data_IF_970432340092
#
_entry.id   IF_970432340092
#
_cell.length_a   1.000
_cell.length_b   1.000
_cell.length_c   1.000
_cell.angle_alpha   90.00
_cell.angle_beta   90.00
_cell.angle_gamma   90.00
#
_symmetry.space_group_name_H-M   'P 1'
#
loop_
_entity.id
_entity.type
_entity.pdbx_description
1 polymer ?
#
# COMPACT_ATOMS: atom_id res chain seq x y z
N UNK A 1 -28.40 9.35 -16.47
CA UNK A 1 -29.00 10.25 -14.53
C UNK A 1 -30.49 9.74 -14.74
N UNK A 2 -31.59 10.02 -15.56
CA UNK A 2 -32.59 9.79 -15.45
C UNK A 2 -33.47 8.35 -14.67
N UNK A 3 -32.90 7.74 -14.34
CA UNK A 3 -33.59 6.90 -13.92
C UNK A 3 -33.76 6.37 -11.91
N UNK A 4 -32.64 6.96 -11.70
CA UNK A 4 -32.21 7.09 -10.23
C UNK A 4 -32.90 8.43 -9.16
N UNK A 5 -33.21 9.36 -9.94
CA UNK A 5 -33.64 10.73 -9.27
C UNK A 5 -35.63 10.19 -9.02
N UNK A 6 -35.69 9.20 -9.89
CA UNK A 6 -37.30 9.04 -9.57
C UNK A 6 -37.48 8.02 -8.42
N UNK A 7 -36.62 7.64 -8.09
CA UNK A 7 -36.27 6.17 -6.83
C UNK A 7 -35.86 7.10 -5.79
N UNK A 8 -34.65 7.92 -5.74
CA UNK A 8 -34.23 8.55 -4.64
C UNK A 8 -34.31 10.02 -4.63
N UNK A 9 -33.90 10.12 -3.33
CA UNK A 9 -33.80 11.82 -3.39
C UNK A 9 -32.46 11.86 -3.29
N UNK A 10 -31.85 12.07 -4.83
CA UNK A 10 -30.14 12.46 -4.95
C UNK A 10 -30.55 13.84 -4.86
N UNK A 11 -28.97 14.66 -4.69
CA UNK A 11 -28.68 15.69 -5.46
C UNK A 11 -27.28 15.56 -6.02
N UNK A 12 -27.58 16.18 -7.38
CA UNK A 12 -26.30 16.31 -8.05
C UNK A 12 -24.97 17.06 -7.91
N UNK A 13 -24.22 16.69 -7.01
CA UNK A 13 -22.94 17.46 -6.92
C UNK A 13 -21.71 17.81 -7.87
N UNK A 14 -22.52 17.58 -8.89
CA UNK A 14 -21.59 17.91 -10.24
C UNK A 14 -20.29 17.12 -10.34
N UNK A 15 -18.94 17.41 -11.23
CA UNK A 15 -18.25 16.63 -11.64
C UNK A 15 -17.12 16.09 -10.01
N UNK A 16 -16.60 14.60 -9.67
CA UNK A 16 -15.97 14.08 -8.16
C UNK A 16 -14.73 14.50 -8.44
N UNK A 17 -14.34 15.42 -7.20
CA UNK A 17 -12.90 16.24 -7.58
C UNK A 17 -12.45 15.42 -6.02
N UNK A 18 -13.18 14.48 -5.30
CA UNK A 18 -13.29 14.38 -4.22
C UNK A 18 -13.84 13.17 -3.88
N UNK A 19 -13.27 11.51 -3.35
CA UNK A 19 -14.40 10.68 -2.80
C UNK A 19 -13.66 9.70 -2.20
N UNK A 20 -13.98 9.18 -0.82
CA UNK A 20 -13.53 8.35 0.30
C UNK A 20 -11.77 8.73 0.33
N UNK A 21 -11.90 10.18 0.74
CA UNK A 21 -10.95 10.76 1.11
C UNK A 21 -9.38 10.49 0.05
N UNK A 22 -9.82 10.64 -1.59
CA UNK A 22 -8.95 10.05 -2.41
C UNK A 22 -8.98 11.43 -3.25
N UNK A 23 -7.92 12.22 -3.75
CA UNK A 23 -8.24 13.10 -4.45
C UNK A 23 -8.42 12.54 -6.45
N UNK A 24 -9.45 13.38 -7.20
CA UNK A 24 -9.85 12.91 -8.45
C UNK A 24 -9.72 13.93 -9.34
N UNK A 25 -8.54 13.73 -10.25
CA UNK A 25 -8.20 14.75 -11.34
C UNK A 25 -8.55 14.49 -12.33
N UNK A 26 -9.25 15.12 -13.03
CA UNK A 26 -9.56 14.60 -14.88
C UNK A 26 -8.73 15.62 -15.69
N UNK A 27 -7.71 15.47 -16.57
CA UNK A 27 -7.33 15.99 -17.34
C UNK A 27 -6.49 15.33 -18.42
N UNK A 28 -6.37 15.64 -19.87
CA UNK A 28 -6.04 15.82 -20.94
C UNK A 28 -6.23 13.78 -21.16
N UNK A 29 -7.57 13.68 -20.92
CA UNK A 29 -8.28 12.28 -21.31
C UNK A 29 -7.54 10.95 -20.32
N UNK A 30 -7.07 11.81 -19.23
CA UNK A 30 -6.11 10.52 -17.84
C UNK A 30 -7.06 11.37 -16.65
N UNK A 31 -6.99 10.19 -16.13
CA UNK A 31 -7.89 10.03 -14.95
C UNK A 31 -6.60 9.84 -13.35
N UNK A 32 -6.26 10.56 -12.62
CA UNK A 32 -5.38 10.76 -11.56
C UNK A 32 -5.80 10.96 -9.92
N UNK A 33 -5.82 9.76 -9.31
CA UNK A 33 -6.12 9.08 -7.98
C UNK A 33 -5.10 9.76 -7.12
N UNK A 34 -4.99 10.43 -5.76
CA UNK A 34 -4.09 10.39 -5.35
C UNK A 34 -4.57 10.75 -3.60
N UNK A 35 -4.00 10.72 -2.55
CA UNK A 35 -3.94 10.92 -1.46
C UNK A 35 -3.60 12.19 -0.62
N UNK A 36 -3.33 12.84 -1.52
CA UNK A 36 -1.89 13.87 -0.81
C UNK A 36 -2.69 14.70 0.58
N UNK A 37 -3.92 15.12 0.61
CA UNK A 37 -4.54 15.64 1.58
C UNK A 37 -4.13 15.23 3.01
N UNK A 38 -4.74 13.59 2.74
CA UNK A 38 -4.55 12.77 3.54
C UNK A 38 -3.18 12.21 4.11
N UNK A 39 -2.52 12.27 3.28
CA UNK A 39 -0.97 12.61 3.51
C UNK A 39 -0.41 13.23 4.07
N UNK A 40 -0.81 14.41 3.87
CA UNK A 40 -0.32 15.42 4.72
C UNK A 40 -0.44 15.83 5.90
N UNK A 41 -2.02 14.71 6.26
CA UNK A 41 -2.72 14.95 7.69
C UNK A 41 -1.43 13.70 8.44
N UNK A 42 -1.34 12.56 7.84
CA UNK A 42 -0.59 11.45 8.43
C UNK A 42 1.25 12.65 8.60
N UNK A 43 1.96 12.78 8.18
CA UNK A 43 2.91 13.37 7.90
C UNK A 43 3.24 14.10 9.10
N UNK A 44 2.14 15.40 9.50
CA UNK A 44 2.11 16.42 10.36
C UNK A 44 1.49 15.74 11.75
N UNK A 45 0.79 14.71 11.40
CA UNK A 45 0.40 14.02 13.23
C UNK A 45 2.07 13.42 13.62
N UNK A 46 2.62 12.38 12.78
CA UNK A 46 3.94 12.33 13.25
C UNK A 46 4.85 12.79 13.35
N UNK A 47 4.65 14.32 12.91
CA UNK A 47 5.88 15.26 13.19
C UNK A 47 6.96 14.74 11.92
N UNK A 48 6.66 14.03 10.94
CA UNK A 48 7.34 14.14 9.57
C UNK A 48 7.46 14.68 8.11
N UNK A 49 6.93 15.82 8.58
CA UNK A 49 6.42 16.87 7.39
C UNK A 49 7.77 17.31 6.75
N UNK A 50 9.07 17.93 7.78
CA UNK A 50 10.48 18.42 7.11
C UNK A 50 11.37 16.83 7.56
N UNK A 51 11.02 15.77 7.84
CA UNK A 51 11.58 15.13 7.69
C UNK A 51 12.55 14.30 6.14
N UNK A 52 13.81 13.88 6.76
CA UNK A 52 14.90 13.77 5.97
C UNK A 52 14.49 12.74 4.92
N UNK A 53 14.05 12.88 3.59
CA UNK A 53 13.36 11.53 3.00
C UNK A 53 14.48 10.43 2.70
N UNK A 54 13.80 9.41 2.20
CA UNK A 54 14.50 8.03 1.77
C UNK A 54 13.93 7.63 0.32
N UNK A 55 14.60 7.05 -0.21
CA UNK A 55 14.67 6.68 -1.72
C UNK A 55 13.76 5.66 -1.58
N UNK A 56 13.39 4.03 -0.47
CA UNK A 56 13.38 2.83 -0.59
C UNK A 56 12.26 3.60 0.54
N UNK A 57 10.73 2.67 0.83
CA UNK A 57 10.35 2.62 2.19
C UNK A 57 10.87 2.10 3.08
N UNK A 58 11.51 0.83 2.43
CA UNK A 58 12.32 -0.27 3.35
C UNK A 58 14.00 -0.08 2.65
N UNK A 59 14.90 -0.48 3.69
CA UNK A 59 15.83 -1.06 3.66
C UNK A 59 16.55 -2.26 2.68
N UNK A 60 16.64 -2.99 1.82
CA UNK A 60 16.91 -3.84 1.32
C UNK A 60 17.28 -4.63 2.00
N UNK A 61 16.78 -6.09 2.08
CA UNK A 61 17.35 -7.41 2.91
C UNK A 61 16.50 -7.26 4.17
N UNK A 62 15.90 -6.06 4.96
CA UNK A 62 15.43 -6.06 5.83
C UNK A 62 14.32 -6.85 6.60
N UNK A 63 15.02 -8.18 7.68
CA UNK A 63 13.99 -9.25 8.18
C UNK A 63 13.67 -8.45 9.20
N UNK A 64 12.32 -8.23 9.99
CA UNK A 64 12.45 -8.01 10.82
C UNK A 64 12.40 -9.19 12.39
N UNK A 65 12.43 -9.37 13.58
CA UNK A 65 12.45 -10.05 14.48
C UNK A 65 11.33 -9.68 15.22
N UNK A 66 10.62 -10.98 15.98
CA UNK A 66 9.09 -10.85 16.95
C UNK A 66 10.51 -10.17 18.38
N UNK A 67 9.66 -9.09 18.83
CA UNK A 67 9.70 -8.32 20.22
C UNK A 67 9.83 -9.64 21.20
N UNK A 68 10.53 -10.00 21.60
CA UNK A 68 10.24 -11.14 22.99
C UNK A 68 10.15 -10.07 24.16
N UNK A 69 10.42 -9.13 24.46
CA UNK A 69 10.17 -8.12 25.79
C UNK A 69 8.57 -8.02 25.97
N UNK A 70 8.51 -7.34 27.16
CA UNK A 70 7.20 -6.70 27.81
C UNK A 70 6.11 -5.72 26.61
N UNK A 71 4.67 -5.95 26.38
CA UNK A 71 4.37 -4.44 25.69
C UNK A 71 4.60 -3.64 26.12
N UNK A 72 4.93 -2.08 25.86
CA UNK A 72 5.33 -1.03 26.24
C UNK A 72 4.03 -0.01 25.29
N UNK A 73 2.85 0.03 26.14
CA UNK A 73 1.62 0.52 26.02
C UNK A 73 1.89 1.46 25.16
N UNK A 74 2.95 2.74 25.06
CA UNK A 74 2.82 3.79 24.64
C UNK A 74 3.64 3.74 23.19
N UNK A 75 4.39 3.10 23.24
CA UNK A 75 5.26 2.51 21.56
C UNK A 75 4.11 1.90 21.11
N UNK A 76 3.10 0.87 21.63
CA UNK A 76 2.33 -0.02 20.76
C UNK A 76 1.34 0.64 20.33
N UNK A 77 0.53 1.61 21.50
CA UNK A 77 -0.48 2.57 20.47
C UNK A 77 -0.16 3.42 19.75
N UNK A 78 1.22 3.72 19.18
CA UNK A 78 1.93 4.67 18.41
C UNK A 78 2.39 3.48 16.93
N UNK A 79 2.71 2.57 17.13
CA UNK A 79 2.96 1.93 16.09
C UNK A 79 1.82 1.78 15.37
N UNK A 80 0.32 1.06 16.30
CA UNK A 80 -0.95 1.19 15.54
C UNK A 80 -1.73 2.26 14.47
N UNK A 81 -1.63 3.62 15.33
CA UNK A 81 -1.26 4.42 14.99
C UNK A 81 -0.85 4.50 13.60
N UNK A 82 0.47 4.60 13.65
CA UNK A 82 1.05 4.97 11.64
C UNK A 82 1.02 3.69 10.98
N UNK A 83 0.84 2.42 11.54
CA UNK A 83 0.56 1.34 10.68
C UNK A 83 -0.75 1.40 10.57
N UNK A 84 -2.07 1.76 11.20
CA UNK A 84 -3.30 2.06 10.65
C UNK A 84 -3.09 3.11 9.77
N UNK A 85 -2.45 4.08 9.42
CA UNK A 85 -2.49 5.29 8.96
C UNK A 85 -2.04 4.79 7.57
N UNK A 86 -0.63 4.36 7.29
CA UNK A 86 -0.30 3.39 6.04
C UNK A 86 -0.80 2.31 5.28
N UNK A 87 -1.41 1.76 6.06
CA UNK A 87 -2.88 0.85 5.56
C UNK A 87 -3.41 1.19 4.76
N UNK A 88 -4.36 2.38 5.23
CA UNK A 88 -5.22 3.14 4.66
C UNK A 88 -4.31 4.46 2.99
N UNK A 89 -2.86 4.34 3.19
CA UNK A 89 -2.56 5.04 1.90
C UNK A 89 -2.49 3.87 1.20
N UNK A 90 -1.59 2.53 1.83
CA UNK A 90 -1.63 1.86 0.79
C UNK A 90 -2.88 1.43 -0.31
N UNK A 91 -3.73 0.92 0.50
CA UNK A 91 -5.20 0.36 -0.09
C UNK A 91 -5.40 1.15 -1.02
N UNK A 92 -5.20 2.47 -0.61
CA UNK A 92 -6.00 3.64 -1.32
C UNK A 92 -5.58 3.86 -3.13
N UNK A 93 -4.30 4.41 -2.81
CA UNK A 93 -3.31 5.21 -4.01
C UNK A 93 -2.09 4.71 -3.97
N UNK A 94 -1.34 4.04 -2.76
CA UNK A 94 -0.12 4.04 -2.45
C UNK A 94 0.67 2.09 -3.00
N UNK A 95 0.16 1.89 -3.85
CA UNK A 95 0.64 0.48 -4.56
C UNK A 95 2.40 0.06 -4.01
N UNK A 96 3.10 1.31 -3.90
CA UNK A 96 3.85 0.92 -3.76
C UNK A 96 4.78 1.04 -2.13
N UNK A 97 4.33 1.27 -1.23
CA UNK A 97 4.69 0.88 0.11
C UNK A 97 3.47 -0.46 0.39
N UNK A 98 3.41 -1.43 -0.41
CA UNK A 98 2.40 -2.19 -0.03
C UNK A 98 3.17 -3.93 0.38
N UNK A 99 4.33 -4.03 0.11
CA UNK A 99 5.02 -5.00 0.73
C UNK A 99 5.41 -4.60 1.99
N UNK A 100 6.25 -3.17 2.23
CA UNK A 100 6.75 -2.61 3.47
C UNK A 100 5.92 -2.45 4.74
N UNK A 101 4.61 -2.13 3.88
CA UNK A 101 3.75 -2.11 5.00
C UNK A 101 2.93 -3.61 5.76
N UNK A 102 3.09 -4.22 4.87
CA UNK A 102 2.29 -5.64 4.95
C UNK A 102 3.41 -6.25 6.02
N UNK A 103 4.60 -6.59 5.61
CA UNK A 103 5.58 -7.33 6.38
C UNK A 103 5.54 -6.33 7.66
N UNK A 104 5.50 -5.03 8.10
CA UNK A 104 5.78 -4.12 9.65
C UNK A 104 4.05 -4.64 9.97
N UNK A 105 2.79 -4.82 9.72
CA UNK A 105 1.90 -5.10 10.17
C UNK A 105 1.58 -6.00 10.72
N UNK A 106 2.82 -7.34 10.18
CA UNK A 106 2.59 -8.51 11.49
C UNK A 106 3.57 -8.44 12.80
N UNK A 107 3.57 -7.32 13.15
CA UNK A 107 4.51 -6.86 14.19
C UNK A 107 3.38 -6.23 15.32
N UNK A 108 2.32 -5.54 14.65
CA UNK A 108 1.07 -4.75 15.29
C UNK A 108 0.79 -5.10 16.78
N UNK A 109 0.53 -5.99 17.29
CA UNK A 109 0.16 -6.93 18.10
C UNK A 109 1.79 -6.94 19.78
N UNK A 110 3.16 -6.73 18.70
CA UNK A 110 3.88 -6.57 20.24
C UNK A 110 5.08 -5.81 19.24
N UNK A 111 5.00 -4.80 18.82
CA UNK A 111 6.31 -3.96 18.13
C UNK A 111 7.14 -3.82 19.30
N UNK A 112 8.53 -3.53 18.40
CA UNK A 112 10.17 -3.14 19.13
C UNK A 112 9.85 -1.71 18.75
N UNK A 113 11.24 -0.66 19.12
CA UNK A 113 11.42 0.29 18.65
C UNK A 113 11.73 0.44 17.23
N UNK A 114 13.03 -0.88 16.92
CA UNK A 114 13.17 -1.06 15.13
C UNK A 114 12.08 -1.09 14.55
N UNK A 115 10.42 -2.03 15.12
CA UNK A 115 9.64 -1.69 13.87
C UNK A 115 8.95 -0.30 13.81
N UNK A 116 8.75 0.52 14.96
CA UNK A 116 8.75 1.90 14.96
C UNK A 116 9.13 3.03 14.06
N UNK A 117 10.72 2.31 14.11
CA UNK A 117 11.57 3.51 13.85
C UNK A 117 11.42 2.88 11.70
N UNK A 118 11.39 1.78 11.40
CA UNK A 118 10.63 1.39 10.05
C UNK A 118 9.63 1.74 9.29
N UNK A 119 8.95 1.90 10.25
CA UNK A 119 7.58 2.48 10.18
C UNK A 119 7.69 4.22 9.75
N UNK A 120 8.53 4.88 10.49
CA UNK A 120 8.67 6.25 10.22
C UNK A 120 9.60 6.35 9.07
N UNK A 121 10.08 5.45 8.79
CA UNK A 121 11.34 4.94 7.53
C UNK A 121 10.08 5.27 5.87
N UNK A 122 8.87 4.54 6.69
CA UNK A 122 8.20 5.01 5.09
C UNK A 122 7.05 5.99 5.24
N UNK A 123 7.03 6.73 6.54
CA UNK A 123 6.62 8.24 6.27
C UNK A 123 7.76 9.56 5.48
N UNK A 124 8.73 8.98 5.67
CA UNK A 124 10.22 9.73 5.11
C UNK A 124 9.70 9.46 3.75
N UNK A 125 9.62 8.18 2.98
CA UNK A 125 9.68 7.79 1.46
C UNK A 125 8.23 8.31 1.42
N UNK A 126 7.35 8.67 1.77
CA UNK A 126 5.92 9.02 1.71
C UNK A 126 6.33 10.32 1.42
N UNK A 127 6.90 11.27 2.26
CA UNK A 127 7.01 12.72 2.53
C UNK A 127 7.64 12.82 1.52
N UNK A 128 8.83 11.88 0.58
CA UNK A 128 9.40 12.45 -0.39
C UNK A 128 9.24 12.21 -1.77
N UNK A 129 7.71 11.47 -1.66
CA UNK A 129 6.66 10.93 -3.09
C UNK A 129 5.63 11.56 -3.10
N UNK A 130 5.04 12.61 -2.40
CA UNK A 130 3.84 13.39 -1.64
C UNK A 130 2.65 13.33 -3.22
N UNK A 131 3.45 13.45 -4.16
CA UNK A 131 2.86 14.03 -5.20
C UNK A 131 2.43 12.71 -6.18
N UNK A 132 2.45 11.19 -6.49
CA UNK A 132 2.54 10.14 -6.24
C UNK A 132 0.75 9.86 -6.52
N UNK A 133 1.16 9.95 -7.51
CA UNK A 133 -0.97 9.15 -7.68
C UNK A 133 -0.90 8.14 -8.56
N UNK A 134 -2.18 7.40 -8.81
CA UNK A 134 -2.60 6.36 -9.79
C UNK A 134 -2.83 6.96 -11.09
N UNK A 135 -2.62 6.61 -11.97
CA UNK A 135 -2.89 7.33 -13.46
C UNK A 135 -3.32 6.16 -14.21
N UNK A 136 -4.72 6.48 -14.67
CA UNK A 136 -5.50 5.76 -15.78
C UNK A 136 -5.62 6.56 -16.68
N UNK A 137 -5.36 5.83 -17.99
CA UNK A 137 -4.83 6.05 -19.72
C UNK A 137 -6.11 6.12 -20.49
N UNK A 138 -7.11 7.25 -20.82
CA UNK A 138 -8.28 7.13 -21.52
C UNK A 138 -8.26 6.32 -23.45
N UNK A 139 -6.59 7.01 -23.50
CA UNK A 139 -6.38 6.56 -24.85
C UNK A 139 -5.66 5.21 -24.30
N UNK A 140 -5.44 4.60 -24.14
CA UNK A 140 -4.84 3.29 -24.18
C UNK A 140 -5.69 1.94 -24.63
N UNK A 141 -5.06 1.50 -25.38
CA UNK A 141 -5.32 0.28 -26.08
C UNK A 141 -5.31 -0.98 -25.61
N UNK A 142 -4.53 -0.93 -24.17
CA UNK A 142 -4.16 -2.79 -23.61
C UNK A 142 -5.68 -2.70 -22.30
N UNK A 143 -6.04 -3.96 -23.08
CA UNK A 143 -6.98 -4.86 -22.04
C UNK A 143 -6.64 -4.84 -20.80
N UNK A 144 -7.11 -5.85 -19.52
CA UNK A 144 -6.91 -5.61 -18.71
C UNK A 144 -6.02 -7.07 -18.10
N UNK A 145 -4.60 -6.31 -17.77
CA UNK A 145 -3.86 -7.60 -17.58
C UNK A 145 -2.72 -7.58 -15.96
N UNK A 146 -2.07 -8.88 -16.01
CA UNK A 146 -1.77 -8.69 -14.18
C UNK A 146 -0.36 -9.23 -14.31
N UNK A 147 0.18 -8.36 -13.34
CA UNK A 147 1.59 -8.25 -13.22
C UNK A 147 2.26 -9.80 -11.50
N UNK A 148 2.49 -10.91 -11.89
CA UNK A 148 2.63 -11.27 -10.58
C UNK A 148 4.55 -11.86 -10.76
N UNK A 149 4.82 -11.82 -8.93
CA UNK A 149 6.40 -12.20 -8.68
C UNK A 149 5.99 -13.03 -7.35
N UNK A 150 7.39 -13.76 -7.19
CA UNK A 150 7.38 -14.19 -5.44
C UNK A 150 8.38 -13.97 -5.20
N UNK A 151 8.46 -13.72 -4.27
CA UNK A 151 10.28 -13.64 -3.55
C UNK A 151 10.69 -15.00 -2.80
N UNK A 152 11.21 -16.15 -3.22
CA UNK A 152 11.31 -16.96 -2.48
C UNK A 152 12.03 -17.35 -1.45
N UNK A 153 11.70 -17.97 -0.30
CA UNK A 153 11.80 -17.87 1.54
C UNK A 153 12.74 -16.52 2.02
N UNK A 154 11.56 -15.62 1.61
CA UNK A 154 11.67 -13.81 1.90
C UNK A 154 11.49 -13.80 2.95
N UNK A 155 10.28 -14.78 3.96
CA UNK A 155 10.28 -14.85 5.33
C UNK A 155 10.79 -16.05 5.99
N UNK A 156 12.45 -15.47 6.78
CA UNK A 156 13.16 -16.29 7.36
C UNK A 156 12.65 -16.69 8.66
N UNK A 157 11.61 -16.38 9.08
CA UNK A 157 10.75 -16.94 10.49
C UNK A 157 9.95 -17.99 9.87
N UNK A 158 9.46 -17.81 8.96
CA UNK A 158 8.29 -19.23 8.93
C UNK A 158 9.05 -20.11 7.78
N UNK A 159 10.05 -19.60 6.90
CA UNK A 159 10.17 -19.83 5.80
C UNK A 159 9.48 -19.98 4.20
N UNK A 160 8.33 -19.15 4.34
CA UNK A 160 7.40 -18.87 3.59
C UNK A 160 7.77 -17.80 2.54
N UNK A 161 7.69 -18.11 0.99
CA UNK A 161 7.89 -17.08 0.01
C UNK A 161 6.80 -15.96 0.24
N UNK A 162 6.65 -14.99 -0.44
CA UNK A 162 6.19 -14.16 -0.09
C UNK A 162 5.71 -13.60 -1.97
N UNK A 163 4.34 -13.56 -2.05
CA UNK A 163 3.97 -13.19 -3.03
C UNK A 163 3.72 -11.78 -3.02
N UNK A 164 3.67 -10.92 -4.94
CA UNK A 164 3.44 -10.08 -5.20
C UNK A 164 2.55 -9.98 -6.33
N UNK A 165 1.24 -9.11 -6.32
CA UNK A 165 0.63 -8.94 -8.03
C UNK A 165 0.04 -7.67 -8.12
N UNK A 166 -0.19 -7.29 -9.01
CA UNK A 166 -0.56 -6.09 -9.17
C UNK A 166 -1.58 -6.33 -10.36
N UNK A 167 -2.76 -6.11 -10.97
CA UNK A 167 -3.72 -5.68 -12.23
C UNK A 167 -3.54 -4.04 -12.87
N UNK A 168 -3.47 -4.30 -13.91
CA UNK A 168 -3.71 -2.63 -14.43
C UNK A 168 -5.05 -3.20 -15.34
N UNK A 169 -5.32 -1.62 -15.58
CA UNK A 169 -6.23 -1.01 -16.64
C UNK A 169 -6.11 0.20 -17.10
N UNK A 170 -6.15 0.14 -18.32
CA UNK A 170 -5.76 1.92 -18.76
C UNK A 170 -4.75 2.34 -18.23
N UNK A 171 -3.51 1.48 -18.21
CA UNK A 171 -2.33 1.36 -18.09
C UNK A 171 -2.33 2.09 -16.69
N UNK A 172 -3.08 2.17 -15.85
CA UNK A 172 -3.72 2.08 -14.42
C UNK A 172 -3.54 0.86 -13.56
N UNK A 173 -2.77 0.73 -12.30
CA UNK A 173 -2.87 -0.04 -11.63
C UNK A 173 -4.31 -0.13 -10.45
N UNK A 174 -5.15 -1.13 -10.65
CA UNK A 174 -6.74 -0.75 -9.73
C UNK A 174 -6.66 -1.65 -8.73
N UNK A 175 -5.81 -3.15 -8.84
CA UNK A 175 -6.17 -3.85 -7.63
C UNK A 175 -4.33 -4.70 -7.46
N UNK A 176 -4.15 -4.66 -6.33
CA UNK A 176 -2.68 -5.30 -5.68
C UNK A 176 -2.76 -5.75 -4.44
N UNK A 177 -2.00 -7.04 -4.30
CA UNK A 177 -1.78 -7.61 -2.97
C UNK A 177 0.01 -8.02 -2.99
N UNK A 178 0.45 -8.06 -1.42
CA UNK A 178 1.08 -8.54 -1.04
C UNK A 178 1.04 -9.47 0.07
N UNK A 179 1.04 -11.13 0.05
CA UNK A 179 1.10 -11.75 1.86
C UNK A 179 2.14 -12.99 1.37
N UNK A 180 2.53 -13.94 2.73
CA UNK A 180 3.03 -14.79 2.42
C UNK A 180 2.60 -15.51 2.22
N UNK A 181 2.87 -16.91 0.95
CA UNK A 181 2.41 -18.33 0.62
C UNK A 181 2.13 -19.00 1.96
N UNK A 182 0.80 -19.59 1.64
CA UNK A 182 0.43 -20.46 2.91
C UNK A 182 1.12 -22.16 2.67
N UNK A 183 1.80 -22.16 2.22
CA UNK A 183 2.57 -23.20 1.88
C UNK A 183 3.82 -23.13 2.04
N UNK A 184 5.21 -23.79 2.26
CA UNK A 184 6.79 -23.47 1.51
C UNK A 184 6.76 -23.71 0.46
N UNK A 185 7.29 -23.12 -0.51
CA UNK A 185 7.65 -23.77 -1.84
C UNK A 185 9.10 -24.11 -1.63
N UNK A 186 9.57 -25.38 -2.35
CA UNK A 186 10.15 -25.73 -2.63
C UNK A 186 11.82 -25.55 -3.26
N UNK A 187 11.34 -24.35 -4.13
CA UNK A 187 11.96 -23.67 -4.64
C UNK A 187 11.48 -22.42 -5.68
N UNK A 188 11.82 -21.72 -6.44
CA UNK A 188 11.68 -20.31 -6.68
C UNK A 188 11.09 -20.30 -7.64
N UNK A 189 11.03 -21.19 -8.79
CA UNK A 189 9.74 -21.96 -9.76
C UNK A 189 8.58 -22.22 -9.15
N UNK A 190 8.52 -23.38 -8.55
CA UNK A 190 7.22 -23.55 -7.31
C UNK A 190 6.52 -22.29 -6.99
N UNK A 191 7.79 -21.49 -6.23
CA UNK A 191 6.79 -20.10 -5.81
C UNK A 191 6.53 -19.53 -6.65
N UNK A 192 7.22 -19.04 -7.99
CA UNK A 192 6.28 -18.35 -8.82
C UNK A 192 5.21 -18.73 -9.66
N UNK A 193 4.95 -20.38 -9.74
CA UNK A 193 3.95 -21.40 -9.90
C UNK A 193 2.14 -20.65 -8.88
N UNK A 194 3.06 -20.89 -7.49
CA UNK A 194 2.16 -20.45 -6.85
C UNK A 194 1.71 -19.01 -7.00
N UNK A 195 2.09 -18.25 -6.79
CA UNK A 195 1.80 -16.49 -6.98
C UNK A 195 1.04 -16.45 -8.50
N UNK A 196 1.53 -17.29 -9.51
CA UNK A 196 0.65 -17.49 -10.44
C UNK A 196 -1.16 -17.69 -10.22
N UNK A 197 -1.01 -19.02 -9.40
CA UNK A 197 -2.21 -19.62 -9.03
C UNK A 197 -2.93 -18.42 -8.42
N UNK A 198 -2.43 -17.49 -6.97
CA UNK A 198 -2.95 -16.40 -6.77
C UNK A 198 -3.43 -15.33 -7.31
N UNK A 199 -2.49 -15.30 -8.59
CA UNK A 199 -3.45 -13.86 -8.90
C UNK A 199 -4.89 -14.51 -10.21
N UNK A 200 -4.54 -15.88 -10.52
CA UNK A 200 -6.26 -16.24 -11.53
C UNK A 200 -7.14 -15.82 -11.05
#
# INVERSE_FOLDING_TARGET
MANWTKRFICQDLGEVQEFLRMRIKCKSNKIYLDQVIYLEKVLERFGMQIAKTTKTPLIEGYNPSENKGDIDPKLHAEYQSIIGSLLYLMLGTRPDICHAVTKLSQFAANPSQDHLDRACSICRYLAGTRNFALVYDGDSQKGIYACTDSDWAADKIKCQSITGYFFKLANGIFSWCTHAQKTVALSSTEAKYMAMSDCS
#
